data_IF_641782862833
#
_entry.id   IF_641782862833
#
_cell.length_a   1.000
_cell.length_b   1.000
_cell.length_c   1.000
_cell.angle_alpha   90.00
_cell.angle_beta   90.00
_cell.angle_gamma   90.00
#
_symmetry.space_group_name_H-M   'P 1'
#
loop_
_entity.id
_entity.type
_entity.pdbx_description
1 polymer ?
#
# COMPACT_ATOMS: atom_id res chain seq x y z
N UNK A 1 8.40 -5.07 -1.51
CA UNK A 1 8.86 -4.97 -0.14
C UNK A 1 7.77 -4.25 0.37
N UNK A 2 6.68 -3.75 0.41
CA UNK A 2 5.60 -3.94 1.23
C UNK A 2 5.35 -2.82 1.92
N UNK A 3 6.01 -1.70 1.51
CA UNK A 3 5.79 -0.27 2.13
C UNK A 3 4.51 -0.03 2.66
N UNK A 4 3.50 -0.40 2.00
CA UNK A 4 2.15 0.17 2.03
C UNK A 4 1.26 -1.00 2.92
N UNK A 5 2.32 -1.98 3.26
CA UNK A 5 1.68 -3.10 4.41
C UNK A 5 1.26 -2.94 5.64
N UNK A 6 1.98 -1.50 6.13
CA UNK A 6 1.81 -1.29 7.46
C UNK A 6 3.46 -1.01 8.27
N UNK A 7 4.13 -1.04 7.33
CA UNK A 7 5.21 -0.47 7.53
C UNK A 7 6.18 -0.22 8.62
N UNK A 8 5.34 1.21 9.29
CA UNK A 8 5.76 1.75 10.34
C UNK A 8 5.06 1.36 11.45
N UNK A 9 3.83 0.81 12.01
CA UNK A 9 3.57 0.34 12.61
C UNK A 9 4.31 -1.32 13.25
N UNK A 10 4.39 -1.71 11.77
CA UNK A 10 5.50 -3.46 11.90
C UNK A 10 6.94 -2.70 12.72
N UNK A 11 7.42 -1.43 12.49
CA UNK A 11 8.65 -1.05 12.74
C UNK A 11 8.09 -0.70 14.45
N UNK A 12 7.70 -0.19 14.46
CA UNK A 12 7.16 0.40 15.99
C UNK A 12 6.74 -1.06 16.67
N UNK A 13 6.70 -1.96 16.17
CA UNK A 13 5.92 -3.01 17.04
C UNK A 13 7.59 -3.70 17.29
N UNK A 14 8.84 -3.80 16.81
CA UNK A 14 10.30 -3.95 16.68
C UNK A 14 10.54 -4.85 15.61
N UNK A 15 10.09 -4.38 14.61
CA UNK A 15 10.49 -5.04 13.23
C UNK A 15 11.66 -4.66 13.04
N UNK A 16 13.21 -5.18 12.27
CA UNK A 16 13.64 -4.93 12.17
C UNK A 16 13.81 -4.59 10.27
N UNK A 17 14.19 -3.17 9.48
CA UNK A 17 14.14 -3.09 8.23
C UNK A 17 16.08 -3.19 7.92
N UNK A 18 15.95 -3.49 6.80
CA UNK A 18 17.03 -3.30 6.03
C UNK A 18 17.71 -2.10 6.07
N UNK A 19 18.71 -1.91 5.90
CA UNK A 19 19.28 -0.29 5.67
C UNK A 19 18.93 0.52 4.78
N UNK A 20 18.36 -0.03 3.62
CA UNK A 20 18.13 0.26 1.84
C UNK A 20 16.73 0.68 2.27
N UNK A 21 16.15 -0.30 2.88
CA UNK A 21 14.43 -0.39 3.25
C UNK A 21 14.25 1.28 4.53
N UNK A 22 15.11 1.32 5.16
CA UNK A 22 15.11 2.11 6.29
C UNK A 22 15.53 3.67 5.52
N UNK A 23 16.05 3.62 4.50
CA UNK A 23 16.78 4.59 3.96
C UNK A 23 14.93 5.33 3.35
N UNK A 24 14.23 3.93 2.28
CA UNK A 24 13.58 4.62 1.80
C UNK A 24 11.86 4.89 2.58
N UNK A 25 11.76 4.36 3.98
CA UNK A 25 10.81 4.72 4.79
C UNK A 25 11.23 6.05 5.29
N UNK A 26 12.72 6.84 5.63
CA UNK A 26 12.56 7.80 6.43
C UNK A 26 12.52 9.22 4.61
N UNK A 27 12.90 8.35 3.42
CA UNK A 27 12.24 9.36 2.61
C UNK A 27 11.03 9.73 2.49
N UNK A 28 10.11 8.36 2.18
CA UNK A 28 8.80 8.63 2.38
C UNK A 28 7.74 8.74 3.69
N UNK A 29 8.14 9.04 4.71
CA UNK A 29 7.74 9.13 6.41
C UNK A 29 6.59 9.45 5.94
N UNK A 30 6.36 10.70 5.73
CA UNK A 30 5.27 12.07 5.78
C UNK A 30 3.92 11.37 4.82
N UNK A 31 4.29 10.57 3.52
CA UNK A 31 3.44 9.76 3.27
C UNK A 31 2.76 8.14 3.93
N UNK A 32 3.94 8.15 4.26
CA UNK A 32 3.40 6.55 4.75
C UNK A 32 2.76 6.91 6.14
N UNK A 33 2.66 7.99 6.85
CA UNK A 33 2.17 8.55 8.41
C UNK A 33 0.83 8.70 7.56
N UNK A 34 0.71 9.59 6.79
CA UNK A 34 -0.79 9.91 6.62
C UNK A 34 -1.23 8.83 5.72
N UNK A 35 -0.78 8.14 5.20
CA UNK A 35 -1.47 6.44 4.21
C UNK A 35 -2.31 5.77 5.45
N UNK A 36 -1.27 5.58 6.66
CA UNK A 36 -1.51 4.38 7.77
C UNK A 36 -2.38 5.12 8.56
N UNK A 37 -2.16 6.30 8.67
CA UNK A 37 -3.83 7.10 9.48
C UNK A 37 -4.81 7.05 8.41
N UNK A 38 -4.92 7.33 6.95
CA UNK A 38 -6.16 6.79 6.49
C UNK A 38 -6.20 5.61 6.21
N UNK A 39 -5.91 4.70 6.68
CA UNK A 39 -5.99 3.27 7.05
C UNK A 39 -6.71 3.08 8.18
N UNK A 40 -6.22 3.54 9.16
CA UNK A 40 -6.67 3.72 10.95
C UNK A 40 -8.32 4.24 10.80
N UNK A 41 -8.49 5.66 9.99
CA UNK A 41 -9.64 6.05 9.92
C UNK A 41 -10.41 4.83 8.75
N UNK A 42 -10.33 4.14 8.20
CA UNK A 42 -11.44 3.31 7.60
C UNK A 42 -11.47 1.95 8.30
N UNK A 43 -10.91 2.30 9.23
CA UNK A 43 -10.82 0.34 10.11
C UNK A 43 -10.37 -0.74 9.78
N UNK A 44 -9.42 -0.49 8.56
CA UNK A 44 -8.68 -1.59 7.48
C UNK A 44 -7.13 -1.52 8.05
N UNK A 45 -6.64 -2.58 7.09
CA UNK A 45 -5.24 -3.11 7.01
C UNK A 45 -5.08 -2.29 6.12
N UNK A 46 -3.85 -1.68 6.52
CA UNK A 46 -2.96 -0.82 5.21
C UNK A 46 -2.56 -1.95 4.11
N UNK A 47 -2.62 -3.40 4.05
CA UNK A 47 -2.65 -4.22 3.11
C UNK A 47 -3.03 -4.03 2.37
N UNK A 48 -4.58 -4.62 3.32
CA UNK A 48 -5.77 -5.12 2.25
C UNK A 48 -6.31 -3.32 1.42
N UNK A 49 -6.34 -2.59 1.85
CA UNK A 49 -6.43 -1.09 0.90
C UNK A 49 -5.33 -0.93 0.10
N UNK A 50 -4.21 -0.94 0.61
CA UNK A 50 -3.33 -1.09 -0.54
C UNK A 50 -3.28 -2.19 -1.62
N UNK A 51 -4.00 -3.17 -1.62
CA UNK A 51 -4.85 -4.63 -2.67
C UNK A 51 -5.74 -3.98 -3.50
N UNK A 52 -6.64 -3.52 -2.37
CA UNK A 52 -7.81 -2.92 -2.98
C UNK A 52 -7.87 -2.13 -4.00
N UNK A 53 -6.80 -1.01 -3.42
CA UNK A 53 -6.67 0.27 -4.42
C UNK A 53 -6.11 -0.16 -5.83
N UNK A 54 -5.17 -0.84 -5.61
CA UNK A 54 -4.96 -1.08 -6.97
C UNK A 54 -6.13 -1.81 -7.94
N UNK A 55 -6.86 -3.00 -7.61
CA UNK A 55 -8.30 -3.41 -7.90
C UNK A 55 -9.38 -2.74 -8.15
N UNK A 56 -9.20 -1.31 -7.78
CA UNK A 56 -10.04 -0.65 -8.12
C UNK A 56 -9.95 0.05 -9.06
N UNK A 57 -8.75 0.22 -9.77
CA UNK A 57 -7.90 0.76 -11.24
C UNK A 57 -8.72 -0.36 -12.58
N UNK A 58 -9.43 0.73 -13.27
CA UNK A 58 -10.07 -0.09 -14.39
C UNK A 58 -9.21 -0.73 -15.54
N UNK A 59 -7.93 -0.40 -14.81
CA UNK A 59 -7.14 -0.84 -16.06
C UNK A 59 -6.29 -2.28 -15.88
N UNK A 60 -6.43 -2.30 -14.13
CA UNK A 60 -6.11 -3.73 -13.70
C UNK A 60 -7.05 -4.91 -13.97
N UNK A 61 -6.65 -5.87 -14.58
CA UNK A 61 -7.67 -7.01 -14.33
C UNK A 61 -7.11 -7.94 -13.27
N UNK A 62 -6.30 -8.34 -12.47
CA UNK A 62 -5.78 -8.71 -11.72
C UNK A 62 -4.88 -8.51 -10.93
N UNK A 63 -4.55 -8.53 -9.60
CA UNK A 63 -3.43 -8.44 -8.62
C UNK A 63 -2.49 -9.79 -8.41
N UNK A 64 -1.80 -9.47 -8.77
CA UNK A 64 -0.46 -10.43 -8.27
C UNK A 64 -0.08 -10.28 -6.75
N UNK A 65 -0.01 -11.13 -6.19
CA UNK A 65 0.08 -11.38 -4.13
C UNK A 65 1.66 -12.43 -3.75
N UNK A 66 1.90 -11.82 -3.01
CA UNK A 66 2.84 -13.20 -2.28
C UNK A 66 2.86 -13.54 -1.34
N UNK A 67 1.72 -13.78 -0.75
CA UNK A 67 1.93 -14.09 0.61
C UNK A 67 2.55 -15.61 1.71
N UNK A 68 3.20 -15.17 2.19
CA UNK A 68 4.29 -16.41 2.76
C UNK A 68 3.73 -16.81 4.00
N UNK A 69 2.29 -16.50 4.62
CA UNK A 69 1.70 -16.84 5.55
C UNK A 69 0.34 -17.43 4.94
N UNK A 70 -0.28 -18.55 5.47
CA UNK A 70 -1.60 -18.82 5.49
C UNK A 70 -2.72 -17.75 5.58
N UNK A 71 -2.25 -16.54 6.94
CA UNK A 71 -2.79 -15.97 7.76
C UNK A 71 -3.01 -14.73 6.39
N UNK A 72 -1.65 -14.20 6.27
CA UNK A 72 -1.87 -13.16 4.80
C UNK A 72 -2.20 -13.58 3.51
N UNK A 73 -2.58 -15.11 3.14
CA UNK A 73 -3.04 -15.34 2.22
C UNK A 73 -4.83 -15.19 2.18
N UNK A 74 -5.17 -15.31 3.50
CA UNK A 74 -6.24 -15.12 4.37
C UNK A 74 -6.74 -13.68 4.05
N UNK A 75 -5.75 -12.98 4.81
CA UNK A 75 -6.28 -11.35 4.78
C UNK A 75 -6.50 -10.62 2.92
N UNK A 76 -5.50 -10.86 2.26
CA UNK A 76 -5.77 -10.83 0.77
C UNK A 76 -6.63 -11.50 0.10
N UNK A 77 -7.24 -12.27 0.86
CA UNK A 77 -8.55 -12.79 -0.08
C UNK A 77 -10.11 -11.78 0.94
N UNK A 78 -9.89 -10.90 1.51
CA UNK A 78 -10.84 -9.97 1.60
C UNK A 78 -10.60 -8.72 1.28
N UNK A 79 -9.19 -8.37 -0.14
CA UNK A 79 -9.15 -7.21 -0.91
C UNK A 79 -10.51 -6.80 -1.81
N UNK A 80 -10.89 -7.87 -2.39
CA UNK A 80 -11.38 -7.83 -3.63
C UNK A 80 -13.26 -7.32 -2.84
N UNK A 81 -13.27 -7.87 -1.71
CA UNK A 81 -14.65 -7.14 -1.34
C UNK A 81 -14.70 -6.24 -0.66
N UNK A 82 -13.65 -5.50 -0.36
CA UNK A 82 -13.17 -4.44 0.45
C UNK A 82 -13.42 -2.98 -0.94
N UNK A 83 -14.66 -2.35 0.20
CA UNK A 83 -15.29 -1.17 -1.60
C UNK A 83 -14.58 0.16 -0.80
N UNK A 84 -13.70 0.69 -1.46
CA UNK A 84 -13.28 2.05 -1.55
C UNK A 84 -14.20 2.84 -1.92
N UNK A 85 -14.58 4.27 -1.22
CA UNK A 85 -15.30 5.12 -1.87
C UNK A 85 -14.71 6.21 -2.59
N UNK A 86 -14.95 7.20 -3.55
CA UNK A 86 -14.58 8.00 -4.50
C UNK A 86 -13.54 8.82 -3.59
N UNK A 87 -14.21 9.38 -2.55
CA UNK A 87 -13.20 10.66 -1.33
C UNK A 87 -11.90 9.45 -0.87
N UNK A 88 -12.16 8.39 -0.35
CA UNK A 88 -11.17 7.42 -0.12
C UNK A 88 -9.94 7.11 -1.35
N UNK A 89 -10.38 7.14 -2.20
CA UNK A 89 -9.41 7.33 -3.42
C UNK A 89 -9.06 8.13 -3.70
N UNK A 90 -9.95 9.57 -3.50
CA UNK A 90 -9.23 10.57 -4.29
C UNK A 90 -8.23 11.05 -3.21
N UNK A 91 -8.28 10.33 -1.92
CA UNK A 91 -7.42 11.04 -1.16
C UNK A 91 -5.75 10.25 -1.08
N UNK A 92 -6.23 8.69 -1.71
CA UNK A 92 -5.09 7.79 -1.51
C UNK A 92 -4.19 9.00 -2.88
N UNK A 93 -5.28 9.68 -4.05
CA UNK A 93 -3.91 9.87 -4.51
C UNK A 93 -3.60 11.15 -4.64
N UNK A 94 -3.96 11.77 -3.22
CA UNK A 94 -3.16 13.15 -3.10
C UNK A 94 -1.67 12.20 -2.17
N UNK A 95 -1.93 11.13 -1.75
CA UNK A 95 -1.08 11.08 -0.55
C UNK A 95 0.03 10.30 -1.91
N UNK A 96 -0.34 9.56 -2.55
CA UNK A 96 0.80 8.65 -3.58
C UNK A 96 0.05 9.63 -5.05
N UNK A 97 0.62 10.24 -5.71
CA UNK A 97 0.63 10.76 -6.69
C UNK A 97 1.35 10.25 -7.77
N UNK A 98 0.55 9.64 -8.88
CA UNK A 98 1.02 9.23 -10.25
C UNK A 98 1.79 9.89 -11.00
N UNK A 99 2.22 9.61 -12.06
CA UNK A 99 3.42 9.93 -12.80
C UNK A 99 3.19 10.99 -13.64
N UNK A 100 2.01 11.27 -13.40
CA UNK A 100 1.32 12.72 -13.88
C UNK A 100 1.12 12.58 -15.62
N UNK A 101 0.75 11.57 -16.07
CA UNK A 101 0.72 11.38 -17.39
C UNK A 101 2.36 11.34 -17.93
N UNK A 102 3.24 11.31 -18.14
CA UNK A 102 4.84 11.04 -18.18
C UNK A 102 4.49 9.42 -17.89
N UNK A 103 5.03 8.52 -18.91
CA UNK A 103 5.18 7.32 -19.23
C UNK A 103 6.43 7.10 -17.81
N UNK A 104 6.39 6.39 -16.97
CA UNK A 104 7.57 5.88 -15.92
C UNK A 104 8.59 5.27 -16.51
N UNK A 105 10.00 6.32 -16.51
CA UNK A 105 10.99 5.47 -17.02
C UNK A 105 11.38 3.88 -16.79
N UNK A 106 11.54 3.55 -18.25
CA UNK A 106 11.25 1.93 -18.37
C UNK A 106 12.37 1.58 -17.76
N UNK A 107 12.28 0.28 -16.60
CA UNK A 107 13.27 -0.30 -15.80
C UNK A 107 14.29 -0.95 -17.16
N UNK A 108 15.79 -0.92 -16.76
CA UNK A 108 16.39 -1.90 -17.20
C UNK A 108 16.08 -3.40 -16.12
N UNK A 109 15.81 -4.32 -16.88
CA UNK A 109 16.00 -5.35 -16.12
C UNK A 109 17.45 -6.13 -16.31
#
# INVERSE_FOLDING_TARGET
>A
MGLLGGVLRKIAEGRRASPLLQMRIDRLRPQLEAYEALCNELGEMPSDVALAWVLHNPIVTAAISGPRTVEQLRQNLKAPSLTLSKETLARLDEIWPGPGGEAPVAYAW
#
